data_IF_148895428842
#
_entry.id   IF_148895428842
#
_cell.length_a   1.000
_cell.length_b   1.000
_cell.length_c   1.000
_cell.angle_alpha   90.00
_cell.angle_beta   90.00
_cell.angle_gamma   90.00
#
_symmetry.space_group_name_H-M   'P 1'
#
loop_
_entity.id
_entity.type
_entity.pdbx_description
1 polymer ?
#
# COMPACT_ATOMS: atom_id res chain seq x y z
N UNK A 1 3.38 -2.61 15.96
CA UNK A 1 2.66 -3.68 15.03
C UNK A 1 4.00 -4.37 14.04
N UNK A 2 3.54 -5.49 13.57
CA UNK A 2 4.28 -6.06 12.65
C UNK A 2 4.25 -5.27 11.05
N UNK A 3 5.04 -5.73 10.37
CA UNK A 3 5.41 -5.03 9.39
C UNK A 3 4.32 -6.03 8.35
N UNK A 4 4.38 -7.20 8.14
CA UNK A 4 2.93 -7.86 7.39
C UNK A 4 1.36 -7.39 8.11
N UNK A 5 1.19 -7.12 9.36
CA UNK A 5 0.08 -6.99 9.66
C UNK A 5 -0.46 -5.71 8.93
N UNK A 6 0.72 -4.72 9.12
CA UNK A 6 0.32 -3.06 8.22
C UNK A 6 0.14 -3.43 6.71
N UNK A 7 0.96 -4.10 6.02
CA UNK A 7 0.81 -4.40 4.77
C UNK A 7 -1.14 -4.78 4.44
N UNK A 8 -1.61 -6.00 5.19
CA UNK A 8 -2.83 -6.75 5.37
C UNK A 8 -3.62 -5.29 5.41
N UNK A 9 -3.76 -4.62 6.39
CA UNK A 9 -4.50 -3.34 6.71
C UNK A 9 -4.57 -2.57 5.54
N UNK A 10 -3.60 -2.31 4.97
CA UNK A 10 -3.19 -1.22 3.71
C UNK A 10 -4.14 -1.81 2.24
N UNK A 11 -3.99 -2.93 2.52
CA UNK A 11 -4.58 -3.74 0.83
C UNK A 11 -5.99 -3.76 1.33
N UNK A 12 -6.52 -3.65 2.41
CA UNK A 12 -7.52 -4.33 2.79
C UNK A 12 -8.56 -2.44 2.55
N UNK A 13 -7.19 -1.78 3.06
CA UNK A 13 -8.09 -0.10 2.86
C UNK A 13 -8.24 0.26 1.86
N UNK A 14 -7.35 -0.31 0.87
CA UNK A 14 -7.31 0.73 -0.59
C UNK A 14 -8.51 -0.51 -1.18
N UNK A 15 -9.03 -1.77 -1.04
CA UNK A 15 -9.88 -2.72 -1.45
C UNK A 15 -11.42 -1.58 -1.18
N UNK A 16 -11.43 -1.46 -0.03
CA UNK A 16 -12.19 -0.59 0.99
C UNK A 16 -12.54 0.46 0.11
N UNK A 17 -11.74 1.69 -0.28
CA UNK A 17 -11.51 2.65 -0.34
C UNK A 17 -12.09 2.96 -2.17
N UNK A 18 -11.63 1.70 -2.27
CA UNK A 18 -12.01 1.24 -4.69
C UNK A 18 -13.34 0.98 -4.34
N UNK A 19 -13.89 0.16 -3.37
CA UNK A 19 -15.54 -0.25 -3.44
C UNK A 19 -16.46 1.11 -2.77
N UNK A 20 -15.70 2.20 -2.10
CA UNK A 20 -16.43 3.06 -1.70
C UNK A 20 -16.38 4.51 -2.37
N UNK A 21 -15.18 4.59 -3.30
CA UNK A 21 -15.17 5.74 -4.32
C UNK A 21 -16.74 6.08 -5.19
N UNK A 22 -16.51 7.19 -5.32
CA UNK A 22 -18.07 8.05 -6.52
C UNK A 22 -17.55 8.46 -7.24
N UNK A 23 -15.84 8.27 -7.15
CA UNK A 23 -14.94 8.58 -8.49
C UNK A 23 -15.01 7.38 -9.64
N UNK A 24 -15.26 7.50 -10.61
CA UNK A 24 -14.77 6.43 -11.47
C UNK A 24 -13.40 6.30 -11.94
N UNK A 25 -13.00 7.70 -12.42
CA UNK A 25 -11.72 7.92 -12.45
C UNK A 25 -10.91 7.17 -11.37
N UNK A 26 -10.88 7.48 -9.92
CA UNK A 26 -9.85 6.63 -9.07
C UNK A 26 -10.25 5.24 -9.10
N UNK A 27 -11.00 4.62 -9.18
CA UNK A 27 -10.71 3.35 -9.33
C UNK A 27 -10.19 2.57 -10.16
N UNK A 28 -9.88 3.16 -10.98
CA UNK A 28 -8.59 2.72 -11.81
C UNK A 28 -7.28 2.90 -11.33
N UNK A 29 -7.39 3.99 -10.72
CA UNK A 29 -5.39 4.09 -9.76
C UNK A 29 -5.62 3.26 -8.72
N UNK A 30 -6.79 2.81 -7.61
CA UNK A 30 -6.64 1.73 -6.50
C UNK A 30 -6.97 0.56 -7.16
N UNK A 31 -7.02 -0.08 -8.24
CA UNK A 31 -6.90 -0.96 -9.10
C UNK A 31 -5.40 -1.40 -9.44
N UNK A 32 -4.85 -0.35 -10.04
CA UNK A 32 -3.38 -0.17 -10.09
C UNK A 32 -2.37 -0.60 -8.57
N UNK A 33 -3.08 0.29 -7.36
CA UNK A 33 -2.51 -0.01 -6.52
C UNK A 33 -2.45 -1.53 -5.49
N UNK A 34 -3.62 -1.83 -5.50
CA UNK A 34 -3.75 -2.72 -5.45
C UNK A 34 -2.70 -4.21 -6.04
N UNK A 35 -2.93 -3.82 -7.40
CA UNK A 35 -2.11 -4.79 -8.37
C UNK A 35 -0.64 -4.44 -7.73
N UNK A 36 -0.20 -3.95 -7.50
CA UNK A 36 1.17 -3.29 -7.04
C UNK A 36 1.44 -3.76 -5.54
N UNK A 37 0.68 -3.88 -4.60
CA UNK A 37 0.58 -4.25 -3.26
C UNK A 37 0.63 -5.60 -3.24
N UNK A 38 0.18 -6.57 -3.95
CA UNK A 38 0.03 -7.91 -3.58
C UNK A 38 1.06 -8.59 -3.45
N UNK A 39 1.80 -8.08 -4.75
CA UNK A 39 3.83 -8.83 -4.57
C UNK A 39 4.13 -8.54 -3.37
N UNK A 40 4.35 -6.96 -2.86
CA UNK A 40 4.73 -6.96 -1.41
C UNK A 40 4.56 -7.67 -0.67
N UNK A 41 2.76 -7.95 -0.40
CA UNK A 41 2.33 -8.52 0.54
C UNK A 41 2.82 -10.03 0.31
N UNK A 42 3.25 -10.38 -0.76
CA UNK A 42 3.75 -12.24 -0.73
C UNK A 42 5.33 -12.52 -0.53
N UNK A 43 5.97 -11.21 -0.89
CA UNK A 43 7.50 -11.19 -0.40
C UNK A 43 7.59 -10.74 1.37
N UNK A 44 6.23 -10.25 1.90
CA UNK A 44 6.61 -10.42 3.41
C UNK A 44 6.50 -10.97 4.13
N UNK A 45 5.14 -11.86 3.18
CA UNK A 45 5.04 -13.22 4.21
C UNK A 45 5.91 -14.54 3.83
N UNK A 46 6.51 -14.95 2.45
CA UNK A 46 7.78 -15.37 2.25
C UNK A 46 8.81 -15.27 2.80
N UNK A 47 9.13 -14.29 3.71
CA UNK A 47 10.23 -13.65 4.38
C UNK A 47 11.30 -13.38 3.04
N UNK A 48 11.14 -12.50 1.90
CA UNK A 48 12.05 -12.36 1.29
C UNK A 48 13.34 -11.60 1.54
N UNK A 49 14.27 -11.09 1.07
CA UNK A 49 15.46 -10.37 1.50
C UNK A 49 14.81 -8.97 1.76
N UNK A 50 14.86 -8.05 3.05
CA UNK A 50 14.85 -7.07 3.71
C UNK A 50 15.03 -5.87 1.93
N UNK A 51 16.96 -5.81 1.56
CA UNK A 51 16.44 -4.88 0.08
C UNK A 51 15.57 -5.52 -1.01
N UNK A 52 15.12 -6.42 -1.03
CA UNK A 52 14.07 -6.79 -2.04
C UNK A 52 12.81 -5.79 -1.61
N UNK A 53 12.04 -6.10 -0.73
CA UNK A 53 11.16 -5.38 0.04
C UNK A 53 10.93 -3.89 -0.03
N UNK A 54 12.15 -3.64 0.24
CA UNK A 54 12.51 -1.87 0.73
C UNK A 54 12.67 -1.56 -0.99
N UNK A 55 12.76 -2.41 -1.39
CA UNK A 55 13.31 -2.08 -3.16
C UNK A 55 11.69 -1.47 -3.49
N UNK A 56 10.72 -2.50 -3.61
CA UNK A 56 9.04 -2.66 -3.50
C UNK A 56 8.22 -1.67 -2.93
N UNK A 57 8.58 -1.03 -1.82
CA UNK A 57 7.72 -0.10 -1.14
C UNK A 57 8.54 1.22 -1.67
N UNK A 58 9.89 1.11 -2.14
CA UNK A 58 10.00 2.34 -2.63
C UNK A 58 9.55 2.68 -4.21
N UNK A 59 9.21 1.28 -5.02
CA UNK A 59 8.65 1.89 -6.41
C UNK A 59 6.94 1.78 -6.14
N UNK A 60 6.33 1.21 -4.76
CA UNK A 60 5.43 1.74 -4.45
C UNK A 60 4.69 3.06 -3.86
N UNK A 61 5.47 3.61 -3.00
CA UNK A 61 5.69 5.33 -2.96
C UNK A 61 5.52 5.59 -4.27
N UNK A 62 6.57 6.01 -5.40
CA UNK A 62 6.56 6.51 -6.22
C UNK A 62 5.04 6.31 -7.03
N UNK A 63 4.36 5.24 -7.14
CA UNK A 63 3.13 5.02 -7.70
C UNK A 63 1.91 6.10 -6.91
N UNK A 64 1.95 6.03 -5.61
CA UNK A 64 1.40 6.80 -4.69
C UNK A 64 1.75 8.37 -4.79
N UNK A 65 2.50 8.62 -5.00
CA UNK A 65 3.21 10.00 -5.19
C UNK A 65 2.36 10.27 -6.58
N UNK A 66 2.65 10.00 -7.48
CA UNK A 66 1.81 10.04 -8.87
C UNK A 66 0.46 9.61 -8.53
N UNK A 67 -0.40 9.24 -7.92
CA UNK A 67 -1.32 8.70 -8.15
C UNK A 67 -2.39 10.00 -7.75
N UNK A 68 -3.29 10.45 -8.38
CA UNK A 68 -4.19 11.89 -7.86
C UNK A 68 -5.54 11.15 -7.72
N UNK A 69 -5.57 11.28 -6.72
CA UNK A 69 -7.41 10.64 -5.59
C UNK A 69 -7.85 11.69 -5.49
N UNK A 70 -8.95 11.93 -6.13
CA UNK A 70 -9.77 13.07 -5.71
C UNK A 70 -11.04 12.93 -4.45
N UNK A 71 -11.83 11.77 -4.68
CA UNK A 71 -12.58 10.89 -3.45
C UNK A 71 -12.32 11.00 -1.94
N UNK A 72 -12.26 11.61 -0.75
CA UNK A 72 -11.57 11.68 0.45
C UNK A 72 -11.28 10.33 1.24
N UNK A 73 -12.11 9.39 0.63
CA UNK A 73 -11.99 8.06 0.75
C UNK A 73 -10.54 7.58 0.38
N UNK A 74 -9.56 8.00 0.00
CA UNK A 74 -8.52 7.21 0.08
C UNK A 74 -7.79 7.61 1.66
N UNK A 75 -7.90 8.45 2.26
CA UNK A 75 -7.70 8.98 3.75
C UNK A 75 -7.11 7.64 4.28
N UNK A 76 -8.02 6.85 4.85
CA UNK A 76 -7.88 5.58 5.18
C UNK A 76 -6.48 4.66 4.41
N UNK A 77 -6.77 4.51 3.39
CA UNK A 77 -5.33 3.90 2.73
C UNK A 77 -4.33 4.81 2.41
N UNK A 78 -3.98 5.95 2.54
CA UNK A 78 -3.20 6.79 2.56
C UNK A 78 -2.29 6.80 3.97
N UNK A 79 -3.56 6.42 5.45
CA UNK A 79 -2.85 6.39 6.29
C UNK A 79 -2.30 4.91 7.15
N UNK A 80 -2.78 3.99 6.55
CA UNK A 80 -2.52 2.49 6.21
C UNK A 80 -1.21 2.63 5.50
N UNK A 81 -0.86 3.35 4.53
CA UNK A 81 0.71 3.36 3.65
C UNK A 81 1.55 3.94 4.86
N UNK A 82 1.55 4.78 5.53
CA UNK A 82 2.28 5.88 6.29
C UNK A 82 3.21 4.32 7.24
N UNK A 83 2.01 3.72 7.78
CA UNK A 83 2.35 2.62 8.86
C UNK A 83 2.67 1.64 8.19
N UNK A 84 2.51 0.77 6.87
CA UNK A 84 3.76 0.30 6.43
C UNK A 84 5.36 1.10 6.63
N UNK A 85 5.30 2.07 5.92
CA UNK A 85 6.47 2.80 5.76
C UNK A 85 7.33 2.66 7.21
N UNK A 86 6.66 2.94 8.07
CA UNK A 86 6.73 3.32 9.84
C UNK A 86 7.48 1.83 9.49
N UNK A 87 6.39 0.92 9.53
CA UNK A 87 6.99 -0.79 10.51
C UNK A 87 8.13 -1.13 9.73
N UNK A 88 8.46 -0.40 8.44
CA UNK A 88 9.50 -1.39 7.33
C UNK A 88 10.92 -0.12 7.74
N UNK A 89 10.59 0.75 8.12
CA UNK A 89 11.36 1.59 8.46
C UNK A 89 12.58 1.47 9.83
N UNK A 90 11.27 1.09 10.85
CA UNK A 90 11.77 0.16 12.07
C UNK A 90 12.10 -1.09 11.83
N UNK A 91 12.24 -1.86 10.99
CA UNK A 91 12.65 -3.04 11.08
C UNK A 91 13.64 -3.15 10.54
N UNK A 92 14.51 -1.98 9.98
CA UNK A 92 15.73 -1.98 8.99
C UNK A 92 16.47 -1.82 10.28
N UNK A 93 16.33 -1.45 11.19
CA UNK A 93 17.24 -0.95 12.23
C UNK A 93 17.63 -2.18 13.23
#
# INVERSE_FOLDING_TARGET
>A
MDAIQSLVKYVLALEQSSEATSRAEDRSIYKSLLADAGPILASALVRDAQSNIASRISQHERLWGYSWLQDPVFQSASDAWQAVKLAYAQAAV
#
